data_IF_311412821853
#
_entry.id   IF_311412821853
#
_cell.length_a   1.000
_cell.length_b   1.000
_cell.length_c   1.000
_cell.angle_alpha   90.00
_cell.angle_beta   90.00
_cell.angle_gamma   90.00
#
_symmetry.space_group_name_H-M   'P 1'
#
loop_
_entity.id
_entity.type
_entity.pdbx_description
1 polymer ?
#
# COMPACT_ATOMS: atom_id res chain seq x y z
N UNK A 1 19.32 -9.84 27.09
CA UNK A 1 18.19 -8.94 26.92
C UNK A 1 17.95 -9.68 25.64
N UNK A 2 16.67 -9.69 25.52
CA UNK A 2 16.68 -9.91 24.45
C UNK A 2 16.48 -8.84 23.10
N UNK A 3 16.95 -8.81 22.34
CA UNK A 3 16.52 -7.97 20.62
C UNK A 3 15.02 -8.14 20.11
N UNK A 4 14.19 -7.86 21.20
CA UNK A 4 13.08 -8.06 20.90
C UNK A 4 12.45 -7.04 19.89
N UNK A 5 13.14 -6.42 19.13
CA UNK A 5 13.02 -5.43 17.96
C UNK A 5 12.54 -5.91 16.62
N UNK A 6 12.21 -7.55 16.51
CA UNK A 6 12.02 -7.99 15.08
C UNK A 6 10.82 -8.40 15.19
N UNK A 7 10.09 -7.40 14.74
CA UNK A 7 8.80 -7.42 14.27
C UNK A 7 8.60 -7.39 12.85
N UNK A 8 8.53 -8.61 12.49
CA UNK A 8 8.43 -8.90 11.15
C UNK A 8 9.85 -9.46 10.38
N UNK A 9 10.75 -9.29 11.09
CA UNK A 9 12.37 -9.11 10.60
C UNK A 9 12.88 -7.79 9.54
N UNK A 10 12.08 -6.56 10.17
CA UNK A 10 12.28 -5.54 9.39
C UNK A 10 13.29 -4.70 10.70
N UNK A 11 14.27 -3.86 10.14
CA UNK A 11 15.42 -3.22 10.98
C UNK A 11 14.92 -1.99 10.94
N UNK A 12 14.49 -0.99 11.70
CA UNK A 12 14.64 0.33 11.90
C UNK A 12 15.45 0.92 12.13
N UNK A 13 16.52 0.38 13.05
CA UNK A 13 17.92 0.71 13.75
C UNK A 13 17.50 2.71 14.35
N UNK A 14 18.27 3.47 13.88
CA UNK A 14 18.06 4.61 14.52
C UNK A 14 16.86 5.64 13.91
N UNK A 15 16.60 5.34 12.47
CA UNK A 15 15.49 5.62 11.78
C UNK A 15 13.94 5.76 12.66
N UNK A 16 14.23 4.50 13.26
CA UNK A 16 12.85 3.89 14.44
C UNK A 16 12.62 5.21 15.61
N UNK A 17 13.49 5.35 16.62
CA UNK A 17 13.42 6.53 17.41
C UNK A 17 13.13 7.74 17.04
N UNK A 18 14.44 8.16 15.55
CA UNK A 18 14.00 9.57 14.87
C UNK A 18 12.28 9.34 14.59
N UNK A 19 11.88 8.64 14.05
CA UNK A 19 10.25 8.36 13.61
C UNK A 19 9.36 8.42 15.19
N UNK A 20 9.94 7.86 15.72
CA UNK A 20 9.16 8.08 17.45
C UNK A 20 9.06 9.26 17.73
N UNK A 21 10.25 10.35 17.84
CA UNK A 21 10.55 11.13 18.12
C UNK A 21 9.88 12.72 17.19
N UNK A 22 9.55 12.50 16.16
CA UNK A 22 8.61 13.27 15.23
C UNK A 22 7.48 13.77 16.29
N UNK A 23 7.24 15.26 15.39
CA UNK A 23 6.03 15.49 15.55
C UNK A 23 4.91 15.35 14.69
N UNK A 24 4.04 14.89 14.78
CA UNK A 24 2.31 14.51 14.46
C UNK A 24 1.45 15.42 14.25
N UNK A 25 0.52 15.81 13.40
CA UNK A 25 0.69 14.98 12.34
C UNK A 25 1.45 15.13 10.87
N UNK A 26 2.29 14.57 10.60
CA UNK A 26 2.98 14.84 9.49
C UNK A 26 2.68 14.21 7.96
N UNK A 27 3.14 14.86 7.17
CA UNK A 27 2.48 15.03 5.82
C UNK A 27 3.85 14.04 5.04
N UNK A 28 3.52 12.78 4.36
CA UNK A 28 3.96 12.24 3.27
C UNK A 28 5.21 12.57 3.07
N UNK A 29 5.12 14.18 2.44
CA UNK A 29 6.06 14.38 1.36
C UNK A 29 7.20 15.41 2.47
N UNK A 30 6.62 15.90 3.55
CA UNK A 30 7.96 15.83 4.49
C UNK A 30 8.19 15.13 5.15
N UNK A 31 7.73 13.91 5.51
CA UNK A 31 8.53 12.96 5.92
C UNK A 31 9.41 12.50 4.94
N UNK A 32 9.21 12.19 3.97
CA UNK A 32 9.98 11.54 2.74
C UNK A 32 11.17 12.59 2.37
N UNK A 33 11.15 14.14 2.49
CA UNK A 33 12.19 15.13 2.47
C UNK A 33 13.25 14.65 3.62
N UNK A 34 12.74 14.61 4.79
CA UNK A 34 13.61 14.84 6.26
C UNK A 34 14.08 13.23 6.60
N UNK A 35 13.62 11.93 6.24
CA UNK A 35 13.68 10.77 6.55
C UNK A 35 13.99 10.01 5.17
N UNK A 36 13.38 10.29 3.58
CA UNK A 36 13.60 9.64 2.84
C UNK A 36 14.54 8.73 2.12
N UNK A 37 15.79 8.89 2.51
CA UNK A 37 17.27 8.69 2.39
C UNK A 37 17.55 7.65 3.77
N UNK A 38 16.87 7.21 4.42
CA UNK A 38 17.54 6.48 5.69
C UNK A 38 17.24 5.06 4.69
N UNK A 39 18.03 4.06 5.20
CA UNK A 39 17.67 2.49 4.48
C UNK A 39 17.42 2.45 5.63
N UNK A 40 15.99 0.85 5.52
CA UNK A 40 15.65 0.24 6.30
C UNK A 40 16.03 -1.02 5.34
N UNK A 41 16.46 -2.16 6.49
CA UNK A 41 16.81 -3.55 6.51
C UNK A 41 15.54 -4.17 6.49
N UNK A 42 15.06 -5.58 5.65
CA UNK A 42 14.57 -6.48 5.54
C UNK A 42 14.91 -8.00 5.51
N UNK A 43 15.71 -8.06 6.21
CA UNK A 43 16.32 -9.50 5.98
C UNK A 43 17.78 -9.32 5.16
N UNK A 44 17.30 -9.99 4.28
CA UNK A 44 19.10 -10.06 3.30
C UNK A 44 18.61 -8.61 2.29
N UNK A 45 17.08 -8.38 2.03
CA UNK A 45 17.25 -6.73 1.43
C UNK A 45 17.51 -5.49 1.74
N UNK A 46 17.63 -4.64 1.19
CA UNK A 46 17.39 -3.22 1.99
C UNK A 46 16.87 -2.55 1.21
N UNK A 47 16.21 -1.67 1.66
CA UNK A 47 14.93 -0.73 0.65
C UNK A 47 15.40 1.25 1.44
N UNK A 48 15.29 2.14 0.99
CA UNK A 48 14.78 3.59 1.62
C UNK A 48 13.01 3.57 1.96
N UNK A 49 12.67 4.59 2.71
CA UNK A 49 11.94 4.93 3.72
C UNK A 49 11.18 5.42 2.27
N UNK A 50 11.43 6.56 1.68
CA UNK A 50 11.48 6.66 0.21
C UNK A 50 10.53 5.88 -1.18
N UNK A 51 11.27 4.66 -1.23
CA UNK A 51 10.99 3.33 -2.11
C UNK A 51 10.23 3.10 -1.43
N UNK A 52 9.63 2.71 -0.46
CA UNK A 52 8.49 1.90 0.20
C UNK A 52 7.54 3.02 0.55
N UNK A 53 7.39 3.93 0.72
CA UNK A 53 6.08 4.59 1.13
C UNK A 53 5.58 5.97 -0.03
N UNK A 54 6.71 6.04 -1.19
CA UNK A 54 6.38 6.82 -2.43
C UNK A 54 5.25 6.13 -3.29
N UNK A 55 5.20 4.81 -3.46
CA UNK A 55 3.87 4.31 -4.01
C UNK A 55 2.79 4.38 -3.35
N UNK A 56 2.82 4.80 -1.77
CA UNK A 56 1.70 4.58 -1.00
C UNK A 56 0.64 5.53 -1.35
N UNK A 57 1.28 6.76 -1.60
CA UNK A 57 0.76 8.00 -1.58
C UNK A 57 -0.54 8.79 -0.86
N UNK A 58 -0.17 8.92 0.47
CA UNK A 58 -0.91 8.62 1.52
C UNK A 58 -0.45 10.28 1.31
N UNK A 59 -2.02 10.92 2.52
CA UNK A 59 -1.93 12.47 2.38
C UNK A 59 -0.92 13.04 3.63
N UNK A 60 -0.99 12.16 4.94
CA UNK A 60 -0.27 12.97 6.40
C UNK A 60 -0.56 11.30 7.15
N UNK A 61 0.34 11.56 7.73
CA UNK A 61 0.10 10.39 9.01
C UNK A 61 -0.32 10.87 10.69
N UNK A 62 -0.82 10.57 11.11
CA UNK A 62 -1.29 11.06 12.29
C UNK A 62 -0.40 10.59 13.72
N UNK A 63 0.83 9.05 13.37
CA UNK A 63 1.50 9.23 14.40
C UNK A 63 1.96 8.24 14.01
N UNK A 64 3.17 7.50 14.94
CA UNK A 64 4.09 6.73 14.42
C UNK A 64 4.08 5.11 14.39
N UNK A 65 2.86 5.15 14.87
CA UNK A 65 2.23 3.60 14.27
C UNK A 65 1.98 3.31 13.20
N UNK A 66 1.41 4.65 12.59
CA UNK A 66 0.85 4.52 10.93
C UNK A 66 1.80 3.89 10.30
N UNK A 67 3.13 5.34 10.44
CA UNK A 67 4.33 5.19 9.62
C UNK A 67 4.77 3.92 9.73
N UNK A 68 5.12 3.41 10.74
CA UNK A 68 5.89 2.08 11.27
C UNK A 68 5.06 0.85 10.52
N UNK A 69 3.57 0.75 10.83
CA UNK A 69 2.61 0.01 10.03
C UNK A 69 2.71 -0.40 8.25
N UNK A 70 2.80 1.07 8.11
CA UNK A 70 3.02 1.49 6.68
C UNK A 70 4.10 0.73 5.82
N UNK A 71 5.81 0.59 6.65
CA UNK A 71 6.99 0.18 6.08
C UNK A 71 6.67 -0.89 6.36
N UNK A 72 6.14 -1.89 7.64
CA UNK A 72 6.28 -3.09 7.55
C UNK A 72 5.46 -3.88 6.51
N UNK A 73 4.33 -3.08 5.93
CA UNK A 73 3.31 -4.09 5.15
C UNK A 73 4.02 -4.04 3.72
N UNK A 74 4.91 -2.69 3.30
CA UNK A 74 5.52 -2.31 2.46
C UNK A 74 6.88 -3.73 2.45
N UNK A 75 7.67 -3.67 3.29
CA UNK A 75 8.63 -5.07 3.47
C UNK A 75 7.96 -5.88 3.30
N UNK A 76 6.49 -6.60 3.80
CA UNK A 76 6.14 -7.59 3.87
C UNK A 76 6.07 -8.27 2.15
N UNK A 77 4.93 -7.07 1.51
CA UNK A 77 4.52 -7.33 0.15
C UNK A 77 5.85 -7.94 -1.01
N UNK A 78 6.75 -7.18 -0.19
CA UNK A 78 8.52 -7.17 -1.00
C UNK A 78 8.69 -8.57 -1.32
N UNK A 79 8.86 -8.57 0.42
CA UNK A 79 9.17 -10.26 1.03
C UNK A 79 8.27 -11.25 -0.11
N UNK A 80 7.05 -11.14 0.06
CA UNK A 80 6.30 -11.91 -1.12
C UNK A 80 5.99 -11.31 -2.57
N UNK A 81 6.94 -11.53 -2.75
CA UNK A 81 6.93 -11.29 -4.29
C UNK A 81 5.99 -10.85 -5.55
N UNK A 82 5.22 -9.67 -5.14
CA UNK A 82 4.35 -8.79 -5.74
C UNK A 82 4.35 -7.92 -6.06
N UNK A 83 5.85 -7.37 -6.78
CA UNK A 83 5.78 -6.48 -7.57
C UNK A 83 4.88 -6.23 -8.51
N UNK A 84 4.46 -4.64 -8.11
CA UNK A 84 3.73 -4.06 -9.08
C UNK A 84 1.99 -4.25 -8.85
N UNK A 85 1.42 -4.69 -7.93
CA UNK A 85 -0.69 -3.47 -7.94
C UNK A 85 -0.15 -2.21 -8.65
N UNK A 86 0.10 -2.09 -9.86
CA UNK A 86 -0.60 -0.70 -10.72
C UNK A 86 -2.21 -1.67 -10.66
N UNK A 87 -2.51 -1.16 -9.49
CA UNK A 87 -4.38 -1.18 -9.28
C UNK A 87 -4.77 -0.09 -9.83
N UNK A 88 -3.78 0.60 -9.77
CA UNK A 88 -4.81 2.44 -10.65
C UNK A 88 -3.99 2.14 -12.09
N UNK A 89 -5.45 1.43 -12.74
CA UNK A 89 -5.86 1.71 -13.51
C UNK A 89 -6.18 3.16 -13.74
N UNK A 90 -6.00 4.14 -14.71
CA UNK A 90 -6.39 5.14 -15.07
C UNK A 90 -7.81 5.08 -15.04
N UNK A 91 -8.49 5.82 -15.28
CA UNK A 91 -9.99 5.71 -15.92
C UNK A 91 -9.67 6.15 -17.30
N UNK A 92 -9.86 5.44 -18.22
CA UNK A 92 -9.56 5.74 -19.70
C UNK A 92 -10.17 6.71 -20.31
N UNK A 93 -9.54 8.47 -20.09
CA UNK A 93 -10.51 9.31 -20.91
C UNK A 93 -11.16 8.82 -22.50
N UNK A 94 -12.28 8.44 -21.98
CA UNK A 94 -13.19 8.40 -23.15
C UNK A 94 -14.26 7.20 -23.54
N UNK A 95 -14.30 6.23 -22.60
CA UNK A 95 -15.17 4.98 -22.58
C UNK A 95 -16.94 5.78 -22.51
N UNK A 96 -17.68 5.62 -23.80
CA UNK A 96 -19.12 5.65 -23.87
C UNK A 96 -19.40 4.20 -23.15
N UNK A 97 -19.70 4.36 -22.14
CA UNK A 97 -20.25 3.10 -21.49
C UNK A 97 -21.79 2.69 -22.29
N UNK A 98 -21.79 2.61 -23.35
CA UNK A 98 -22.91 2.02 -24.27
C UNK A 98 -23.63 0.89 -22.85
N UNK A 99 -24.75 1.20 -23.20
CA UNK A 99 -25.90 1.16 -21.68
C UNK A 99 -26.30 -0.24 -22.96
N UNK A 100 -25.86 -1.65 -23.19
CA UNK A 100 -26.42 -2.74 -23.29
C UNK A 100 -27.12 -3.80 -21.81
N UNK A 101 -28.31 -2.98 -22.01
CA UNK A 101 -29.65 -3.50 -20.68
C UNK A 101 -29.25 -4.77 -20.89
N UNK A 102 -29.43 -5.29 -19.77
CA UNK A 102 -29.51 -6.56 -19.59
C UNK A 102 -30.20 -7.88 -20.29
N UNK A 103 -30.14 -8.78 -20.07
CA UNK A 103 -31.26 -9.93 -20.60
C UNK A 103 -32.19 -10.23 -19.57
N UNK A 104 -33.82 -9.42 -19.96
CA UNK A 104 -34.77 -9.70 -19.30
C UNK A 104 -34.73 -11.43 -19.81
N UNK A 105 -34.69 -12.14 -18.27
CA UNK A 105 -35.45 -12.98 -17.92
C UNK A 105 -36.81 -13.21 -17.44
N UNK A 106 -37.71 -12.99 -17.91
CA UNK A 106 -38.79 -14.06 -17.80
C UNK A 106 -40.10 -14.57 -18.79
N UNK A 107 -39.93 -15.36 -18.96
CA UNK A 107 -41.26 -16.62 -18.53
C UNK A 107 -42.37 -16.85 -19.55
N UNK A 108 -42.66 -18.32 -19.70
CA UNK A 108 -44.14 -18.66 -19.86
C UNK A 108 -43.93 -19.60 -21.54
N UNK A 109 -44.27 -20.51 -20.78
CA UNK A 109 -44.82 -21.70 -21.99
C UNK A 109 -45.09 -21.67 -23.38
N UNK A 110 -45.12 -22.30 -24.01
CA UNK A 110 -46.24 -23.65 -24.46
C UNK A 110 -45.71 -24.82 -25.08
N UNK A 111 -46.18 -25.69 -25.10
CA UNK A 111 -45.63 -27.37 -25.29
C UNK A 111 -46.47 -27.19 -26.48
N UNK A 112 -45.75 -28.19 -27.73
CA UNK A 112 -46.14 -28.68 -28.67
C UNK A 112 -47.51 -29.65 -29.02
N UNK A 113 -48.29 -29.77 -29.79
CA UNK A 113 -48.56 -30.55 -29.99
C UNK A 113 -50.16 -29.88 -31.43
N UNK A 114 -50.40 -30.73 -31.92
CA UNK A 114 -51.32 -31.76 -32.62
C UNK A 114 -51.20 -31.12 -34.54
#
# INVERSE_FOLDING_TARGET
MSDDNRELGVELGDLGDELESQEYPISQDELLEEYGDNEIGAGEETSTLRELLEPLNEDEYEDYGEVEQAIMNMVGDSAIGRKNYSDRTPPAAGEDRQDEGAPEQEGQREQESF
#
